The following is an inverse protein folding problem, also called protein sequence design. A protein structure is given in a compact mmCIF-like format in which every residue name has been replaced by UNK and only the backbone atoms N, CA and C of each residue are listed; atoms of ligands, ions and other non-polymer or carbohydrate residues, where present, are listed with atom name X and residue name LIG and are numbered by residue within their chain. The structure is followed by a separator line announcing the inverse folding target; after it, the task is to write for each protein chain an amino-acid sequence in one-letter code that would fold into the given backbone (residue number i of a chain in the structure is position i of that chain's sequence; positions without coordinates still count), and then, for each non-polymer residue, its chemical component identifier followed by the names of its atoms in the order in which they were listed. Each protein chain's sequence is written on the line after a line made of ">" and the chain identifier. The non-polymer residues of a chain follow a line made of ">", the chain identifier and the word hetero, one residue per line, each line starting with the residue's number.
data_IF_984461999182
#
_entry.id   IF_984461999182
#
_cell.length_a   1.000
_cell.length_b   1.000
_cell.length_c   1.000
_cell.angle_alpha   90.00
_cell.angle_beta   90.00
_cell.angle_gamma   90.00
#
_symmetry.space_group_name_H-M   'P 1'
#
loop_
_entity.id
_entity.type
_entity.pdbx_description
1 polymer ?
#
# COMPACT_ATOMS: atom_id res chain seq x y z
N UNK A 1 15.98 -13.57 -3.38
CA UNK A 1 15.12 -13.13 -2.57
C UNK A 1 14.18 -12.38 -2.03
N UNK A 2 13.12 -12.69 -2.31
CA UNK A 2 11.76 -12.38 -1.94
C UNK A 2 11.64 -11.45 -0.51
N UNK A 3 10.72 -10.19 -0.36
CA UNK A 3 10.61 -9.40 0.49
C UNK A 3 8.97 -8.75 -0.13
N UNK A 4 8.65 -8.43 1.28
CA UNK A 4 7.08 -8.43 1.55
C UNK A 4 7.69 -6.30 1.76
N UNK A 5 6.88 -5.35 2.03
CA UNK A 5 7.08 -4.24 2.53
C UNK A 5 5.73 -3.32 2.16
N UNK A 6 5.16 -2.86 3.46
CA UNK A 6 4.55 -2.21 3.74
C UNK A 6 4.54 -0.74 4.22
N UNK A 7 3.83 0.53 3.69
CA UNK A 7 3.74 1.57 3.65
C UNK A 7 2.82 2.16 4.55
N UNK A 8 2.76 3.33 4.80
CA UNK A 8 1.38 4.51 4.77
C UNK A 8 2.01 5.82 4.51
N UNK A 9 1.11 6.67 3.85
CA UNK A 9 1.44 7.91 3.80
C UNK A 9 0.78 8.88 3.76
N UNK A 10 0.53 10.09 3.34
CA UNK A 10 0.05 11.63 3.52
C UNK A 10 -0.47 11.83 1.99
N UNK A 11 -1.15 12.06 1.20
CA UNK A 11 -1.07 13.05 -0.18
C UNK A 11 -1.27 14.06 0.40
N UNK A 12 0.04 14.42 -0.31
CA UNK A 12 -0.20 15.76 -0.59
C UNK A 12 -1.38 16.72 -1.09
N UNK A 13 -2.11 16.48 -1.95
CA UNK A 13 -3.80 16.79 -2.64
C UNK A 13 -4.54 15.59 -2.43
N UNK A 14 -6.34 16.18 -2.81
CA UNK A 14 -7.15 15.50 -2.64
C UNK A 14 -6.72 14.74 -3.45
N UNK A 15 -6.89 12.88 -3.14
CA UNK A 15 -6.98 12.06 -4.11
C UNK A 15 -8.25 11.50 -4.69
N UNK A 16 -8.69 12.04 -6.13
CA UNK A 16 -9.09 11.58 -6.81
C UNK A 16 -8.71 10.43 -8.24
N UNK A 17 -9.47 10.11 -9.15
CA UNK A 17 -9.60 9.07 -9.40
C UNK A 17 -8.85 9.06 -10.47
N UNK A 18 -8.32 10.84 -11.17
CA UNK A 18 -7.13 11.01 -12.06
C UNK A 18 -5.64 10.81 -11.95
N UNK A 19 -5.60 10.67 -9.76
CA UNK A 19 -4.45 10.76 -9.51
C UNK A 19 -3.90 9.46 -9.29
N UNK A 20 -5.28 8.15 -8.93
CA UNK A 20 -5.04 7.47 -8.82
C UNK A 20 -5.04 6.14 -9.81
N UNK A 21 -5.29 6.36 -11.29
CA UNK A 21 -5.31 6.03 -12.25
C UNK A 21 -3.93 6.53 -13.05
N UNK A 22 -3.10 7.65 -12.57
CA UNK A 22 -2.14 8.18 -13.38
C UNK A 22 -1.17 6.94 -12.08
N UNK A 23 -1.25 7.43 -10.80
CA UNK A 23 -0.47 6.19 -9.96
C UNK A 23 -0.31 4.76 -10.53
N UNK A 24 -1.38 4.23 -11.04
CA UNK A 24 -1.52 3.16 -11.08
C UNK A 24 -0.89 2.16 -12.60
N UNK A 25 -1.40 3.32 -13.93
CA UNK A 25 -0.52 3.28 -15.02
C UNK A 25 1.17 2.78 -15.14
N UNK A 26 1.79 3.88 -13.85
CA UNK A 26 3.54 3.98 -13.93
C UNK A 26 3.79 2.71 -13.18
N UNK A 27 3.02 2.25 -12.33
CA UNK A 27 3.03 1.69 -11.71
C UNK A 27 3.02 -0.32 -12.57
N UNK A 28 2.03 0.05 -13.12
CA UNK A 28 1.95 -0.90 -13.59
C UNK A 28 3.23 -1.26 -15.16
N UNK A 29 3.59 -0.32 -15.47
CA UNK A 29 4.76 -0.51 -16.57
C UNK A 29 6.22 -0.91 -15.68
N UNK A 30 6.33 0.18 -14.81
CA UNK A 30 7.56 -0.32 -13.80
C UNK A 30 7.30 -1.82 -13.19
N UNK A 31 6.45 -1.89 -12.62
CA UNK A 31 6.69 -3.09 -11.49
C UNK A 31 6.71 -4.62 -12.24
N UNK A 32 5.85 -4.46 -13.99
CA UNK A 32 6.09 -5.39 -14.77
C UNK A 32 7.82 -5.81 -15.53
N UNK A 33 8.24 -4.76 -15.32
CA UNK A 33 9.75 -5.05 -15.68
C UNK A 33 10.59 -5.55 -14.63
N UNK A 34 10.19 -4.99 -13.34
CA UNK A 34 11.46 -5.43 -12.31
C UNK A 34 10.69 -6.53 -11.28
N UNK A 35 9.73 -7.32 -12.17
CA UNK A 35 9.20 -8.53 -11.12
C UNK A 35 8.44 -8.18 -9.86
N UNK A 36 7.68 -6.75 -9.37
CA UNK A 36 7.29 -5.98 -8.38
C UNK A 36 5.67 -6.59 -8.58
N UNK A 37 4.65 -6.93 -7.74
CA UNK A 37 3.69 -6.78 -7.38
C UNK A 37 3.52 -6.32 -6.33
N UNK A 38 1.68 -6.33 -6.11
CA UNK A 38 1.25 -5.77 -4.68
C UNK A 38 0.04 -4.87 -4.79
N UNK A 39 -0.55 -4.36 -3.91
CA UNK A 39 -1.50 -3.65 -4.12
C UNK A 39 -1.68 -2.02 -3.64
N UNK A 40 -2.13 -1.23 -3.90
CA UNK A 40 -2.78 0.32 -3.23
C UNK A 40 -4.04 0.21 -2.97
N UNK A 41 -3.57 0.83 -1.43
CA UNK A 41 -5.06 1.09 -1.06
C UNK A 41 -4.87 2.47 -0.58
N UNK A 42 -6.40 3.44 -1.18
CA UNK A 42 -6.51 4.41 -0.34
C UNK A 42 -7.52 5.12 0.27
N UNK A 43 -7.85 5.91 0.99
CA UNK A 43 -8.58 6.27 2.31
C UNK A 43 -8.72 8.51 1.76
N UNK A 44 -9.52 8.18 0.63
CA UNK A 44 -9.36 9.43 -0.02
C UNK A 44 -9.88 10.90 1.01
N UNK A 45 -11.10 10.23 1.66
CA UNK A 45 -11.59 11.68 2.80
C UNK A 45 -10.69 11.63 3.78
N UNK A 46 -9.46 10.90 4.36
CA UNK A 46 -8.72 11.34 5.25
C UNK A 46 -7.26 11.71 4.40
N UNK A 47 -7.19 10.97 2.95
CA UNK A 47 -5.77 11.76 2.41
C UNK A 47 -4.71 10.85 2.28
N UNK A 48 -5.02 9.29 2.81
CA UNK A 48 -4.03 8.75 2.90
C UNK A 48 -3.87 7.83 1.94
N UNK A 49 -2.44 7.22 1.79
CA UNK A 49 -2.03 5.83 1.00
C UNK A 49 -1.44 5.11 2.27
N UNK A 50 -2.00 3.50 1.48
CA UNK A 50 -1.57 2.29 2.01
C UNK A 50 -0.79 1.51 0.89
N UNK A 51 0.67 1.05 0.77
CA UNK A 51 0.90 0.24 -0.48
C UNK A 51 1.35 -1.10 0.25
N UNK A 52 1.08 -2.26 -0.57
CA UNK A 52 2.35 -3.53 -0.39
C UNK A 52 2.88 -3.53 -1.59
N UNK A 53 4.23 -4.07 -1.42
CA UNK A 53 4.71 -4.09 -2.48
C UNK A 53 5.49 -5.77 -2.27
N UNK A 54 5.55 -6.22 -3.24
CA UNK A 54 6.08 -7.78 -3.26
C UNK A 54 6.96 -7.91 -4.30
N UNK A 55 8.75 -8.49 -4.26
CA UNK A 55 9.35 -8.97 -5.11
C UNK A 55 10.95 -9.04 -4.57
N UNK A 56 11.85 -9.06 -5.43
CA UNK A 56 13.19 -9.03 -4.98
C UNK A 56 13.62 -7.95 -4.29
N UNK A 57 14.30 -8.62 -3.00
CA UNK A 57 15.08 -7.29 -2.32
C UNK A 57 15.33 -6.28 -3.02
N UNK A 58 16.64 -5.81 -4.56
CA UNK A 58 17.04 -4.22 -4.41
C UNK A 58 15.78 -3.88 -4.93
N UNK A 59 14.88 -4.44 -5.98
CA UNK A 59 13.90 -3.85 -6.76
C UNK A 59 13.03 -3.33 -6.01
N UNK A 60 12.58 -3.95 -4.34
CA UNK A 60 11.53 -3.22 -3.74
C UNK A 60 12.23 -2.08 -3.11
N UNK A 61 13.47 -2.05 -2.53
CA UNK A 61 14.21 -1.19 -2.28
C UNK A 61 14.52 0.07 -2.78
N UNK A 62 14.21 -0.08 -4.23
CA UNK A 62 14.61 0.97 -5.23
C UNK A 62 13.22 1.82 -5.68
N UNK A 63 12.34 0.67 -5.32
CA UNK A 63 11.20 1.37 -5.93
C UNK A 63 10.61 2.33 -4.37
N UNK A 64 11.05 1.56 -3.33
CA UNK A 64 10.82 2.51 -2.29
C UNK A 64 11.23 3.34 -1.88
N UNK A 65 12.75 3.82 -1.96
CA UNK A 65 13.55 5.04 -2.07
C UNK A 65 12.70 5.95 -3.10
N UNK A 66 12.19 5.68 -3.93
CA UNK A 66 11.88 6.42 -5.02
C UNK A 66 10.24 7.28 -5.01
N UNK A 67 9.95 6.26 -3.88
CA UNK A 67 8.39 6.60 -3.79
C UNK A 67 8.70 7.40 -2.23
N UNK A 68 9.41 7.62 -1.34
CA UNK A 68 9.44 7.87 -0.32
C UNK A 68 10.37 9.84 -1.00
N UNK A 69 10.93 9.70 -2.10
CA UNK A 69 10.78 10.95 -2.84
C UNK A 69 10.49 11.94 -3.56
N UNK A 70 8.81 11.40 -3.56
CA UNK A 70 8.02 11.51 -4.51
C UNK A 70 7.43 12.36 -4.05
N UNK A 71 7.17 14.12 -4.24
CA UNK A 71 6.33 14.98 -3.61
C UNK A 71 4.95 14.71 -4.09
N UNK A 72 4.14 13.99 -4.22
CA UNK A 72 2.99 13.72 -4.17
C UNK A 72 2.06 13.23 -2.93
N UNK A 73 3.32 12.76 -1.79
CA UNK A 73 2.66 12.60 -0.65
C UNK A 73 3.74 12.98 0.70
N UNK A 74 3.49 12.95 1.76
CA UNK A 74 4.30 13.31 2.44
C UNK A 74 4.09 11.71 4.15
N UNK A 75 5.12 11.88 5.07
CA UNK A 75 4.84 11.21 6.52
C UNK A 75 4.77 9.97 5.90
N UNK A 76 5.59 9.81 4.62
CA UNK A 76 5.70 7.94 4.55
C UNK A 76 6.19 7.38 5.42
N UNK A 77 5.76 6.25 6.36
CA UNK A 77 5.59 5.23 7.19
C UNK A 77 6.22 3.80 7.19
N UNK A 78 7.27 3.42 7.27
CA UNK A 78 7.39 1.92 6.93
C UNK A 78 6.64 1.68 8.07
N UNK A 79 5.92 0.47 8.11
CA UNK A 79 4.47 -0.14 8.60
C UNK A 79 4.86 -1.79 9.01
N UNK A 80 5.34 -2.53 7.76
CA UNK A 80 6.48 -4.25 8.25
C UNK A 80 7.38 -4.01 6.84
N UNK A 81 8.02 -5.02 7.16
CA UNK A 81 8.76 -5.58 6.20
C UNK A 81 9.27 -7.02 6.66
N UNK A 82 9.42 -7.73 5.71
CA UNK A 82 9.52 -9.31 6.08
C UNK A 82 10.59 -9.77 4.64
N UNK A 83 11.12 -10.66 5.25
CA UNK A 83 11.92 -12.25 4.36
C UNK A 83 10.96 -12.32 4.02
N UNK A 84 10.02 -13.04 2.66
CA UNK A 84 9.08 -13.81 2.43
C UNK A 84 9.36 -15.21 1.37
N UNK A 85 9.06 -16.57 1.65
CA UNK A 85 8.94 -18.06 0.78
C UNK A 85 8.38 -17.45 -0.76
N UNK A 86 7.40 -17.01 -0.11
CA UNK A 86 6.39 -16.77 -1.64
C UNK A 86 5.24 -15.57 -1.55
N UNK A 87 4.93 -15.49 -2.55
CA UNK A 87 4.33 -13.92 -2.08
C UNK A 87 2.52 -14.32 -1.94
N UNK A 88 2.10 -13.11 -1.61
CA UNK A 88 0.31 -12.87 -0.83
C UNK A 88 -0.29 -12.35 -2.28
N UNK A 89 0.70 -11.52 -2.97
CA UNK A 89 0.11 -10.68 -3.77
C UNK A 89 0.65 -10.44 -5.25
N UNK A 90 0.37 -12.04 -5.71
CA UNK A 90 1.15 -12.60 -6.93
C UNK A 90 0.97 -12.45 -8.62
N UNK A 91 -0.55 -12.04 -8.09
CA UNK A 91 -1.34 -11.66 -9.36
C UNK A 91 -1.76 -10.69 -9.88
N UNK A 92 -1.18 -9.51 -9.24
CA UNK A 92 -1.24 -8.44 -8.86
C UNK A 92 -0.25 -7.72 -9.63
N UNK A 93 -0.10 -7.04 -10.23
CA UNK A 93 1.21 -5.83 -10.97
C UNK A 93 1.01 -4.60 -10.10
N UNK A 94 -0.24 -4.11 -9.95
CA UNK A 94 -0.59 -3.27 -8.50
C UNK A 94 -2.21 -3.20 -8.85
N UNK A 95 -2.82 -4.02 -7.63
CA UNK A 95 -4.56 -4.07 -7.52
C UNK A 95 -4.67 -2.66 -6.72
N UNK A 96 -5.69 -2.35 -6.47
CA UNK A 96 -6.25 -1.07 -6.09
C UNK A 96 -7.53 -1.16 -5.28
N UNK A 97 -7.50 -0.98 -4.01
CA UNK A 97 -8.40 -0.99 -3.06
C UNK A 97 -8.95 0.06 -2.47
N UNK A 98 -10.30 1.09 -2.98
CA UNK A 98 -10.67 2.17 -1.68
C UNK A 98 -11.32 1.72 -0.51
N UNK A 99 -10.48 2.17 0.34
CA UNK A 99 -11.02 1.79 1.95
C UNK A 99 -11.89 3.32 2.27
N UNK A 100 -12.30 3.72 1.15
CA UNK A 100 -13.49 4.37 1.93
C UNK A 100 -15.00 4.03 1.54
N UNK A 101 -15.04 2.54 0.84
CA UNK A 101 -15.89 2.18 0.71
C UNK A 101 -16.08 0.71 0.93
N UNK A 102 -14.72 0.01 2.68
CA UNK A 102 -14.76 -0.72 3.33
C UNK A 102 -15.56 -0.89 4.45
N UNK A 103 -16.37 -1.94 4.77
CA UNK A 103 -17.30 -1.88 6.26
C UNK A 103 -16.84 -1.53 7.29
N UNK A 104 -16.82 -0.53 8.13
CA UNK A 104 -16.66 0.18 9.39
C UNK A 104 -16.23 -1.43 10.57
N UNK A 105 -17.72 -2.26 10.38
CA UNK A 105 -17.17 -3.71 11.22
C UNK A 105 -16.12 -4.45 11.07
N UNK A 106 -15.36 -4.54 9.48
CA UNK A 106 -14.44 -5.06 9.16
C UNK A 106 -12.74 -4.13 9.56
N UNK A 107 -13.05 -2.97 9.55
CA UNK A 107 -11.83 -1.94 10.20
C UNK A 107 -11.78 -2.35 11.57
N UNK A 108 -13.00 -2.28 12.16
CA UNK A 108 -12.64 -2.97 13.71
C UNK A 108 -12.35 -3.79 14.02
N UNK A 109 -11.90 -4.39 13.12
CA UNK A 109 -11.73 -6.21 13.75
C UNK A 109 -10.14 -5.92 14.08
N UNK A 110 -9.40 -5.27 13.13
CA UNK A 110 -8.31 -4.96 13.30
C UNK A 110 -7.86 -3.14 13.92
N UNK A 111 -8.45 -3.11 14.38
CA UNK A 111 -8.06 -1.37 14.62
C UNK A 111 -8.65 -1.19 15.91
N UNK A 112 -8.38 0.11 16.82
CA UNK A 112 -9.12 0.20 18.15
C UNK A 112 -10.04 1.32 17.90
N UNK A 113 -10.80 1.81 16.96
CA UNK A 113 -11.90 2.94 16.09
C UNK A 113 -12.21 2.40 14.65
N UNK A 114 -13.24 2.92 14.87
CA UNK A 114 -13.84 2.71 12.83
C UNK A 114 -13.74 3.74 12.05
N UNK A 115 -12.56 4.34 12.24
CA UNK A 115 -11.47 5.51 11.42
C UNK A 115 -10.37 4.69 10.97
N UNK A 116 -10.39 4.36 9.73
CA UNK A 116 -8.78 3.93 9.41
C UNK A 116 -8.09 4.95 9.24
N UNK A 117 -7.18 4.69 10.63
CA UNK A 117 -5.92 5.28 10.57
C UNK A 117 -4.28 4.27 10.47
N UNK A 118 -3.87 4.03 9.87
CA UNK A 118 -2.68 2.85 9.43
C UNK A 118 -2.03 3.78 10.29
N UNK A 119 -1.76 4.55 10.43
CA UNK A 119 -0.10 5.06 11.31
C UNK A 119 -0.18 5.20 13.18
N UNK A 120 -1.37 4.70 13.34
CA UNK A 120 -1.78 4.07 14.64
C UNK A 120 -2.31 2.63 15.05
N UNK A 121 -2.23 1.76 13.65
CA UNK A 121 -1.57 0.57 13.86
C UNK A 121 -0.65 -0.31 13.51
N UNK A 122 -0.40 -1.33 13.94
CA UNK A 122 0.58 -2.19 14.31
C UNK A 122 0.92 -3.00 12.38
N UNK A 123 2.03 -3.14 12.05
CA UNK A 123 2.05 -3.49 10.72
C UNK A 123 1.48 -4.44 10.43
N UNK A 124 1.38 -5.40 11.82
CA UNK A 124 0.50 -6.98 11.81
C UNK A 124 -0.60 -6.91 11.32
N UNK A 125 -1.11 -5.52 12.65
CA UNK A 125 -2.46 -5.63 12.06
C UNK A 125 -3.30 -4.78 10.44
N UNK A 126 -2.13 -4.34 10.20
CA UNK A 126 -2.53 -3.14 8.75
C UNK A 126 -2.44 -4.19 7.45
N UNK A 127 -1.49 -5.37 8.19
CA UNK A 127 -1.28 -6.38 7.03
C UNK A 127 -2.47 -7.33 6.98
N UNK A 128 -3.08 -7.55 8.18
CA UNK A 128 -4.13 -8.58 8.30
C UNK A 128 -4.94 -8.02 7.51
N UNK A 129 -5.84 -7.02 8.03
CA UNK A 129 -6.63 -6.04 7.59
C UNK A 129 -6.67 -6.19 6.01
N UNK A 130 -5.30 -5.96 4.91
CA UNK A 130 -5.22 -6.17 3.29
C UNK A 130 -4.97 -7.19 3.24
N UNK A 131 -5.08 -8.42 3.83
CA UNK A 131 -5.47 -9.59 3.68
C UNK A 131 -7.13 -10.03 3.18
N UNK A 132 -8.08 -9.41 4.31
CA UNK A 132 -9.26 -9.75 4.18
C UNK A 132 -9.98 -8.87 2.79
N UNK A 133 -9.17 -7.81 2.37
CA UNK A 133 -9.29 -6.94 1.15
C UNK A 133 -8.80 -7.23 -0.65
N UNK A 134 -8.35 -8.40 -0.32
CA UNK A 134 -7.66 -8.48 -1.99
C UNK A 134 -8.66 -9.68 -2.34
#
# INVERSE_FOLDING_TARGET
>A
MLVRLLYASRATSPIDEALVASILERAHAHNAQHGLTGFLYTASESGVFLQVLEGGRAAVNELYGSIVRDPRHKDVTLLDYEEIGERRFATWRMGRVNLDRVNLGTILRFSESPVFDPFGMSGKAALALLGELQ
#
